data_IF_410888821815
#
_entry.id   IF_410888821815
#
_cell.length_a   1.000
_cell.length_b   1.000
_cell.length_c   1.000
_cell.angle_alpha   90.00
_cell.angle_beta   90.00
_cell.angle_gamma   90.00
#
_symmetry.space_group_name_H-M   'P 1'
#
loop_
_entity.id
_entity.type
_entity.pdbx_description
1 polymer ?
#
# COMPACT_ATOMS: atom_id res chain seq x y z
N UNK A 1 -19.28 8.24 -9.63
CA UNK A 1 -18.12 7.12 -9.35
C UNK A 1 -17.53 7.28 -8.12
N UNK A 2 -17.96 6.09 -7.70
CA UNK A 2 -18.05 5.73 -5.26
C UNK A 2 -16.53 5.28 -5.64
N UNK A 3 -15.95 6.58 -4.73
CA UNK A 3 -14.60 5.94 -3.93
C UNK A 3 -15.13 6.02 -2.57
N UNK A 4 -15.65 4.39 -2.59
CA UNK A 4 -16.52 4.72 -1.14
C UNK A 4 -16.47 2.35 -0.99
N UNK A 5 -15.39 2.12 -1.34
CA UNK A 5 -15.50 0.63 -0.24
C UNK A 5 -14.58 0.35 0.73
N UNK A 6 -13.41 0.90 0.43
CA UNK A 6 -11.77 0.42 0.74
C UNK A 6 -11.19 1.13 2.07
N UNK A 7 -11.58 2.53 2.47
CA UNK A 7 -11.00 3.10 3.32
C UNK A 7 -10.18 2.69 4.11
N UNK A 8 -10.60 1.01 5.26
CA UNK A 8 -10.25 0.59 6.10
C UNK A 8 -8.76 -0.06 6.31
N UNK A 9 -8.63 -0.17 4.87
CA UNK A 9 -7.30 -1.26 4.61
C UNK A 9 -6.26 0.13 4.49
N UNK A 10 -6.29 0.86 3.90
CA UNK A 10 -5.80 2.00 3.59
C UNK A 10 -5.26 2.72 5.16
N UNK A 11 -5.86 2.66 6.10
CA UNK A 11 -5.61 3.01 7.62
C UNK A 11 -4.54 2.30 7.89
N UNK A 12 -4.42 1.27 8.05
CA UNK A 12 -2.96 0.45 8.22
C UNK A 12 -2.10 0.46 7.43
N UNK A 13 -2.18 1.01 6.14
CA UNK A 13 -1.02 1.94 5.02
C UNK A 13 -0.27 2.69 5.77
N UNK A 14 -1.55 3.86 6.17
CA UNK A 14 -1.06 5.15 7.21
C UNK A 14 -0.53 4.73 8.09
N UNK A 15 -0.75 4.18 9.14
CA UNK A 15 -0.12 3.64 10.46
C UNK A 15 1.13 3.09 10.41
N UNK A 16 1.36 2.69 9.38
CA UNK A 16 3.15 2.11 8.92
C UNK A 16 3.64 3.36 8.04
N UNK A 17 3.22 3.79 7.10
CA UNK A 17 3.81 5.38 6.64
C UNK A 17 3.83 6.12 7.59
N UNK A 18 3.42 6.20 9.06
CA UNK A 18 3.89 7.25 9.65
C UNK A 18 4.88 6.71 10.47
N UNK A 19 4.93 5.03 10.60
CA UNK A 19 5.85 4.70 11.93
C UNK A 19 7.39 4.39 10.98
N UNK A 20 7.47 4.55 9.95
CA UNK A 20 8.85 4.50 9.14
C UNK A 20 8.97 6.14 9.03
N UNK A 21 7.98 7.05 8.76
CA UNK A 21 8.53 8.75 8.66
C UNK A 21 8.97 9.16 9.94
N UNK A 22 8.52 8.41 10.63
CA UNK A 22 8.91 8.80 12.83
C UNK A 22 9.94 7.79 12.36
N UNK A 23 10.76 7.05 12.21
CA UNK A 23 11.81 6.32 12.48
C UNK A 23 12.90 6.99 11.31
N UNK A 24 12.38 7.90 10.74
CA UNK A 24 13.57 8.21 9.50
C UNK A 24 13.74 7.09 8.41
N UNK A 25 12.87 6.21 8.01
CA UNK A 25 13.37 5.12 7.02
C UNK A 25 12.30 5.72 5.47
N UNK A 26 12.90 5.04 5.28
CA UNK A 26 12.57 5.18 3.44
C UNK A 26 11.19 4.63 3.41
N UNK A 27 10.15 5.37 2.85
CA UNK A 27 8.59 4.59 2.58
C UNK A 27 9.03 3.74 0.63
N UNK A 28 8.98 2.73 1.31
CA UNK A 28 8.75 2.07 -0.15
C UNK A 28 7.63 1.02 0.27
N UNK A 29 7.32 0.26 -0.89
CA UNK A 29 6.21 -0.51 -1.13
C UNK A 29 6.99 -1.89 -0.09
N UNK A 30 7.83 -2.08 -0.25
CA UNK A 30 8.77 -3.11 0.72
C UNK A 30 8.89 -2.70 2.08
N UNK A 31 9.31 -1.23 2.25
CA UNK A 31 9.51 -1.38 3.30
C UNK A 31 8.14 -1.14 4.44
N UNK A 32 7.15 -0.46 3.84
CA UNK A 32 5.71 -0.83 3.92
C UNK A 32 5.33 -2.05 4.27
N UNK A 33 5.21 -2.88 3.49
CA UNK A 33 4.68 -4.61 3.78
C UNK A 33 5.63 -5.32 5.23
N UNK A 34 7.21 -4.40 4.65
CA UNK A 34 7.72 -5.06 6.34
C UNK A 34 6.95 -4.36 7.19
N UNK A 35 6.80 -3.36 7.23
CA UNK A 35 6.69 -2.44 8.42
C UNK A 35 4.63 -3.07 9.25
N UNK A 36 3.95 -3.78 8.31
CA UNK A 36 3.08 -4.39 8.65
C UNK A 36 2.65 -5.37 9.02
N UNK A 37 3.96 -6.66 8.36
CA UNK A 37 4.13 -7.72 8.89
C UNK A 37 4.59 -7.25 10.56
N UNK A 38 5.37 -7.09 10.29
CA UNK A 38 5.74 -6.45 12.15
C UNK A 38 4.54 -6.21 12.79
N UNK A 39 3.70 -5.27 12.81
CA UNK A 39 2.62 -4.77 13.72
C UNK A 39 1.38 -6.12 13.18
N UNK A 40 1.43 -6.66 12.48
CA UNK A 40 0.77 -8.15 12.72
C UNK A 40 1.22 -9.22 13.36
N UNK A 41 2.76 -9.28 13.87
CA UNK A 41 3.66 -9.90 15.12
C UNK A 41 3.36 -9.43 16.35
N UNK A 42 3.37 -7.96 16.40
CA UNK A 42 3.02 -7.54 17.49
C UNK A 42 1.40 -7.76 18.38
N UNK A 43 1.11 -8.34 17.80
CA UNK A 43 -0.57 -8.88 18.10
C UNK A 43 -1.38 -7.60 18.12
N UNK A 44 -2.55 -8.11 18.38
CA UNK A 44 -4.13 -7.48 18.35
C UNK A 44 -5.13 -7.83 18.03
N UNK A 45 -6.35 -7.22 17.52
CA UNK A 45 -7.41 -8.11 17.77
C UNK A 45 -7.67 -9.02 16.45
N UNK A 46 -8.44 -9.87 16.29
CA UNK A 46 -8.71 -10.36 14.89
C UNK A 46 -8.82 -9.46 13.67
N UNK A 47 -10.02 -8.40 13.71
CA UNK A 47 -10.30 -7.59 12.91
C UNK A 47 -9.27 -7.16 12.41
N UNK A 48 -8.23 -6.69 13.01
CA UNK A 48 -7.13 -5.72 13.03
C UNK A 48 -6.12 -6.41 12.26
N UNK A 49 -5.93 -8.09 12.44
CA UNK A 49 -5.18 -8.88 11.81
C UNK A 49 -5.39 -8.65 10.48
N UNK A 50 -7.26 -8.53 10.08
CA UNK A 50 -7.55 -8.93 8.99
C UNK A 50 -7.05 -7.42 7.98
N UNK A 51 -7.20 -6.14 9.11
CA UNK A 51 -7.37 -5.05 7.92
C UNK A 51 -5.36 -5.25 7.64
N UNK A 52 -4.88 -5.74 8.56
CA UNK A 52 -3.30 -5.49 8.04
C UNK A 52 -3.13 -6.70 6.97
N UNK A 53 -3.61 -7.04 7.04
CA UNK A 53 -3.73 -8.45 5.83
C UNK A 53 -3.97 -8.42 4.43
N UNK A 54 -4.83 -7.08 4.48
CA UNK A 54 -5.71 -6.58 3.66
C UNK A 54 -4.84 -5.70 2.70
N UNK A 55 -4.13 -4.93 3.64
CA UNK A 55 -3.27 -3.85 3.41
C UNK A 55 -1.99 -4.07 2.34
N UNK A 56 -1.01 -5.55 2.98
CA UNK A 56 -0.22 -6.03 2.56
C UNK A 56 -0.43 -6.86 1.58
N UNK A 57 -1.75 -7.55 1.40
CA UNK A 57 -2.31 -7.58 -0.07
C UNK A 57 -2.21 -6.88 -1.41
N UNK A 58 -2.91 -5.90 -0.98
CA UNK A 58 -3.15 -4.53 -1.84
C UNK A 58 -1.58 -4.27 -1.74
N UNK A 59 -0.86 -3.77 -1.46
CA UNK A 59 0.68 -3.31 -1.54
C UNK A 59 1.60 -4.26 -3.07
N UNK A 60 1.29 -5.90 -2.52
CA UNK A 60 1.66 -6.73 -2.93
C UNK A 60 1.24 -6.50 -5.07
N UNK A 61 0.15 -6.58 -4.90
CA UNK A 61 -0.43 -6.13 -5.97
C UNK A 61 -0.07 -5.10 -7.11
N UNK A 62 1.20 -3.99 -6.46
CA UNK A 62 1.62 -3.06 -7.09
C UNK A 62 2.57 -3.68 -7.68
N UNK A 63 3.64 -4.76 -7.20
CA UNK A 63 4.08 -5.39 -7.91
C UNK A 63 4.18 -5.97 -8.77
N UNK A 64 3.05 -6.01 -9.39
CA UNK A 64 2.95 -6.31 -10.93
C UNK A 64 2.69 -4.96 -11.97
N UNK A 65 3.44 -4.37 -12.72
CA UNK A 65 3.60 -3.34 -13.56
C UNK A 65 2.02 -3.15 -14.09
N UNK A 66 1.54 -4.08 -14.22
CA UNK A 66 0.28 -3.93 -14.93
C UNK A 66 -0.89 -3.59 -13.96
N UNK A 67 -0.96 -3.81 -12.94
CA UNK A 67 -1.66 -3.36 -11.59
C UNK A 67 -1.58 -2.05 -11.52
N UNK A 68 -0.24 -1.80 -11.23
CA UNK A 68 0.34 -0.42 -10.97
C UNK A 68 -0.14 0.72 -12.32
N UNK A 69 -0.10 0.23 -13.12
CA UNK A 69 -0.73 1.22 -14.09
C UNK A 69 -1.99 0.87 -14.53
N UNK A 70 -2.91 0.48 -13.62
CA UNK A 70 -4.57 0.62 -13.81
C UNK A 70 -4.92 1.31 -12.64
N UNK A 71 -4.22 1.20 -11.45
CA UNK A 71 -4.44 2.52 -10.46
C UNK A 71 -4.10 3.67 -10.45
N UNK A 72 -3.05 3.97 -11.45
CA UNK A 72 -2.56 5.02 -11.74
C UNK A 72 -2.73 5.21 -13.39
N UNK A 73 -3.31 5.72 -14.27
CA UNK A 73 -3.91 5.79 -14.95
C UNK A 73 -2.98 7.10 -15.91
N UNK A 74 -2.57 8.25 -15.16
CA UNK A 74 -1.77 9.60 -15.76
C UNK A 74 -0.56 8.39 -15.89
N UNK A 75 0.23 7.83 -15.04
CA UNK A 75 1.50 6.99 -15.49
C UNK A 75 1.62 6.44 -17.03
N UNK A 76 0.37 6.30 -17.18
CA UNK A 76 0.51 5.41 -19.26
C UNK A 76 0.31 6.76 -19.95
N UNK A 77 -0.14 7.41 -19.37
CA UNK A 77 0.08 9.06 -20.39
C UNK A 77 1.16 9.18 -20.47
N UNK A 78 2.10 9.44 -19.32
CA UNK A 78 3.19 10.16 -19.40
C UNK A 78 4.23 9.24 -20.44
N UNK A 79 4.07 7.47 -20.23
CA UNK A 79 4.84 6.29 -20.98
C UNK A 79 4.40 7.10 -22.00
N UNK A 80 3.29 6.91 -22.54
CA UNK A 80 3.03 7.15 -24.24
C UNK A 80 3.69 8.40 -24.49
N UNK A 81 3.99 9.65 -24.13
CA UNK A 81 4.49 10.55 -24.41
C UNK A 81 6.03 10.33 -24.76
N UNK A 82 6.80 9.49 -24.47
CA UNK A 82 7.88 9.46 -24.23
C UNK A 82 8.89 8.61 -25.86
N UNK A 83 7.75 7.88 -26.64
CA UNK A 83 7.96 6.92 -27.65
C UNK A 83 7.56 7.65 -29.57
N UNK A 84 7.82 9.33 -28.89
CA UNK A 84 7.52 10.36 -30.33
C UNK A 84 9.37 10.52 -30.24
#
# INVERSE_FOLDING_TARGET
>A
MSIQHDDKSQVMIGEAALSLALAEREISVQSLISQLDHMAAAGGSQARRSEISAASLWLRSFNDPWHAARHVPYLQTLAGFNDE
#
